data_IF_933944926581
#
_entry.id   IF_933944926581
#
_cell.length_a   1.000
_cell.length_b   1.000
_cell.length_c   1.000
_cell.angle_alpha   90.00
_cell.angle_beta   90.00
_cell.angle_gamma   90.00
#
_symmetry.space_group_name_H-M   'P 1'
#
loop_
_entity.id
_entity.type
_entity.pdbx_description
1 polymer ?
#
# COMPACT_ATOMS: atom_id res chain seq x y z
N UNK A 1 -20.13 22.16 -24.28
CA UNK A 1 -20.44 21.45 -25.49
C UNK A 1 -18.63 20.94 -25.44
N UNK A 2 -18.93 19.30 -24.57
CA UNK A 2 -19.00 18.05 -25.08
C UNK A 2 -20.37 17.62 -23.81
N UNK A 3 -21.34 17.14 -24.18
CA UNK A 3 -22.45 16.71 -23.15
C UNK A 3 -22.53 14.46 -23.03
N UNK A 4 -20.60 14.41 -22.95
CA UNK A 4 -21.05 12.79 -23.62
C UNK A 4 -20.51 12.11 -22.12
N UNK A 5 -19.83 12.96 -21.11
CA UNK A 5 -19.12 12.23 -19.87
C UNK A 5 -20.45 12.02 -18.74
N UNK A 6 -21.47 12.38 -19.15
CA UNK A 6 -22.87 12.35 -18.25
C UNK A 6 -22.91 10.96 -17.72
N UNK A 7 -23.12 10.09 -18.46
CA UNK A 7 -23.44 8.68 -18.58
C UNK A 7 -23.05 7.60 -18.17
N UNK A 8 -21.82 7.62 -17.37
CA UNK A 8 -21.17 6.29 -16.92
C UNK A 8 -21.02 6.64 -15.40
N UNK A 9 -21.64 7.40 -14.47
CA UNK A 9 -21.60 7.81 -13.43
C UNK A 9 -22.79 7.22 -12.81
N UNK A 10 -23.57 5.96 -13.18
CA UNK A 10 -24.31 4.89 -12.21
C UNK A 10 -23.17 3.77 -11.46
N UNK A 11 -22.16 3.80 -11.11
CA UNK A 11 -22.13 2.37 -10.69
C UNK A 11 -22.03 2.93 -8.99
N UNK A 12 -23.26 2.33 -8.37
CA UNK A 12 -23.43 2.38 -7.07
C UNK A 12 -22.23 2.64 -5.95
N UNK A 13 -22.34 3.72 -5.68
CA UNK A 13 -21.04 3.86 -4.53
C UNK A 13 -20.91 3.10 -3.44
N UNK A 14 -20.43 1.89 -4.16
CA UNK A 14 -19.62 1.00 -3.06
C UNK A 14 -18.84 1.67 -2.23
N UNK A 15 -18.81 1.76 -0.87
CA UNK A 15 -18.19 1.95 -0.04
C UNK A 15 -17.14 1.04 0.33
N UNK A 16 -15.73 0.98 -0.08
CA UNK A 16 -14.77 0.45 0.41
C UNK A 16 -14.03 1.16 1.41
N UNK A 17 -13.59 0.21 2.56
CA UNK A 17 -12.93 0.51 3.83
C UNK A 17 -12.05 0.05 4.05
N UNK A 18 -10.81 0.00 4.40
CA UNK A 18 -9.68 -0.59 4.70
C UNK A 18 -9.65 -0.24 5.85
N UNK A 19 -8.94 -1.66 6.86
CA UNK A 19 -9.27 -1.85 8.16
C UNK A 19 -7.58 -2.08 8.95
N UNK A 20 -7.43 -0.76 9.39
CA UNK A 20 -5.57 -0.75 9.71
C UNK A 20 -6.19 -0.83 11.47
N UNK A 21 -6.33 -2.13 11.90
CA UNK A 21 -6.51 -2.31 13.19
C UNK A 21 -6.21 -4.24 13.39
N UNK A 22 -5.33 -3.72 13.84
CA UNK A 22 -4.60 -5.19 13.87
C UNK A 22 -4.98 -6.21 14.95
N UNK A 23 -6.40 -5.80 15.76
CA UNK A 23 -7.17 -6.34 16.64
C UNK A 23 -8.78 -6.91 16.40
N UNK A 24 -8.78 -6.28 15.01
CA UNK A 24 -9.92 -6.97 14.60
C UNK A 24 -10.90 -8.11 14.64
N UNK A 25 -11.37 -8.63 15.25
CA UNK A 25 -11.64 -10.38 15.25
C UNK A 25 -12.53 -10.92 14.29
N UNK A 26 -12.80 -9.43 13.39
CA UNK A 26 -13.67 -10.37 11.91
C UNK A 26 -12.52 -11.14 10.63
N UNK A 27 -11.69 -10.76 10.97
CA UNK A 27 -10.44 -10.89 10.13
C UNK A 27 -9.03 -11.90 10.66
N UNK A 28 -8.15 -12.82 9.89
CA UNK A 28 -7.13 -13.52 10.28
C UNK A 28 -5.90 -12.51 10.79
N UNK A 29 -5.27 -13.23 11.66
CA UNK A 29 -4.36 -11.92 11.88
C UNK A 29 -3.12 -11.74 10.46
N UNK A 30 -2.76 -12.82 9.88
CA UNK A 30 -2.34 -12.76 8.99
C UNK A 30 -2.67 -11.58 7.74
N UNK A 31 -3.77 -11.90 7.68
CA UNK A 31 -4.44 -10.41 6.59
C UNK A 31 -4.29 -9.16 7.32
N UNK A 32 -4.42 -9.00 8.77
CA UNK A 32 -4.49 -7.59 9.11
C UNK A 32 -2.93 -7.42 8.92
N UNK A 33 -1.72 -8.04 9.22
CA UNK A 33 -0.52 -7.57 9.00
C UNK A 33 -0.52 -7.49 7.07
N UNK A 34 -0.42 -8.06 6.82
CA UNK A 34 -0.57 -7.83 5.04
C UNK A 34 -1.14 -6.72 4.90
N UNK A 35 -2.28 -6.06 6.00
CA UNK A 35 -2.94 -4.60 5.72
C UNK A 35 -4.42 -5.30 4.50
N UNK A 36 -4.13 -6.52 4.35
CA UNK A 36 -5.52 -7.24 3.12
C UNK A 36 -7.40 -6.91 3.75
N UNK A 37 -7.08 -6.59 4.74
CA UNK A 37 -8.48 -6.62 5.34
C UNK A 37 -9.12 -5.30 5.08
N UNK A 38 -10.41 -5.57 4.40
CA UNK A 38 -11.81 -4.41 4.07
C UNK A 38 -13.12 -5.10 4.53
N UNK A 39 -13.73 -3.66 4.70
CA UNK A 39 -15.04 -3.88 5.26
C UNK A 39 -15.96 -3.06 3.46
N UNK A 40 -16.85 -4.26 3.24
CA UNK A 40 -17.27 -3.34 1.77
C UNK A 40 -19.54 -3.41 2.48
N UNK A 41 -19.19 -2.12 2.41
CA UNK A 41 -21.21 -2.30 2.94
C UNK A 41 -21.42 -3.11 4.49
N UNK A 42 -20.58 -2.90 5.29
CA UNK A 42 -20.56 -3.15 6.53
C UNK A 42 -20.26 -4.98 7.00
N UNK A 43 -19.58 -5.56 5.44
CA UNK A 43 -19.23 -7.30 5.31
C UNK A 43 -17.79 -7.01 5.42
N UNK A 44 -17.43 -8.32 6.23
CA UNK A 44 -15.65 -8.39 5.98
C UNK A 44 -15.46 -9.28 4.42
N UNK A 45 -13.93 -8.38 3.60
CA UNK A 45 -13.10 -9.15 3.13
C UNK A 45 -12.39 -9.40 3.34
N UNK A 46 -11.47 -10.16 2.57
CA UNK A 46 -9.76 -10.52 3.08
C UNK A 46 -8.92 -10.39 1.68
N UNK A 47 -8.18 -10.11 1.56
CA UNK A 47 -7.09 -9.83 0.90
C UNK A 47 -5.48 -10.70 1.15
N UNK A 48 -5.40 -11.82 0.97
CA UNK A 48 -3.86 -12.41 1.47
C UNK A 48 -3.09 -12.70 0.42
N UNK A 49 -2.04 -12.15 0.69
CA UNK A 49 -1.15 -12.05 -0.36
C UNK A 49 -0.55 -14.06 -0.01
N UNK A 50 0.13 -14.44 -0.63
CA UNK A 50 0.40 -16.09 -0.76
C UNK A 50 1.86 -16.05 -1.74
N UNK A 51 2.30 -15.16 -2.46
CA UNK A 51 3.30 -14.92 -3.26
C UNK A 51 3.75 -13.85 -3.95
N UNK A 52 4.85 -14.05 -4.27
CA UNK A 52 4.92 -12.31 -5.12
C UNK A 52 3.97 -11.47 -6.15
N UNK A 53 2.81 -12.31 -6.70
CA UNK A 53 2.11 -11.78 -7.52
C UNK A 53 0.51 -12.47 -7.04
N UNK A 54 0.52 -12.98 -6.51
CA UNK A 54 -0.52 -14.15 -5.92
C UNK A 54 -1.35 -13.75 -4.35
N UNK A 55 -2.56 -13.42 -4.68
CA UNK A 55 -3.41 -13.52 -3.65
C UNK A 55 -4.61 -14.20 -3.37
N UNK A 56 -5.03 -14.70 -2.21
CA UNK A 56 -6.66 -15.74 -1.82
C UNK A 56 -7.42 -14.04 -1.74
N UNK A 57 -8.66 -13.86 -2.17
CA UNK A 57 -9.78 -13.05 -2.03
C UNK A 57 -10.70 -13.99 -1.57
N UNK A 58 -11.55 -13.50 -0.25
CA UNK A 58 -12.43 -14.00 0.40
C UNK A 58 -13.47 -12.58 1.08
N UNK A 59 -14.68 -13.12 1.03
CA UNK A 59 -15.51 -12.41 1.30
C UNK A 59 -17.18 -12.88 1.08
N UNK A 60 -17.86 -12.68 1.41
CA UNK A 60 -19.58 -12.90 1.48
C UNK A 60 -20.14 -12.64 -0.70
N UNK A 61 -19.97 -11.74 -0.68
CA UNK A 61 -20.37 -11.37 -2.06
C UNK A 61 -18.77 -11.43 -3.28
N UNK A 62 -18.89 -12.28 -4.08
CA UNK A 62 -18.14 -12.36 -5.43
C UNK A 62 -17.62 -10.91 -6.54
N UNK A 63 -19.77 -10.28 -6.74
CA UNK A 63 -19.66 -9.22 -7.52
C UNK A 63 -18.69 -8.34 -7.01
N UNK A 64 -17.86 -7.90 -5.82
CA UNK A 64 -17.54 -6.99 -4.85
C UNK A 64 -15.89 -7.21 -5.26
N UNK A 65 -15.86 -8.78 -5.62
CA UNK A 65 -13.99 -8.87 -6.02
C UNK A 65 -13.09 -8.16 -6.96
N UNK A 66 -13.72 -7.50 -7.99
CA UNK A 66 -12.82 -6.88 -8.71
C UNK A 66 -13.11 -5.21 -8.41
N UNK A 67 -13.68 -4.44 -7.64
CA UNK A 67 -13.59 -3.35 -7.26
C UNK A 67 -12.34 -3.66 -5.89
N UNK A 68 -12.90 -4.47 -5.12
CA UNK A 68 -11.85 -4.66 -3.97
C UNK A 68 -10.35 -5.22 -4.56
N UNK A 69 -10.01 -5.87 -5.33
CA UNK A 69 -8.58 -5.85 -6.13
C UNK A 69 -8.41 -5.00 -6.73
N UNK A 70 -9.19 -4.11 -7.19
CA UNK A 70 -8.56 -2.55 -7.75
C UNK A 70 -7.99 -1.79 -6.55
N UNK A 71 -8.67 -1.80 -5.70
CA UNK A 71 -8.48 -1.28 -4.23
C UNK A 71 -7.31 -1.61 -3.79
N UNK A 72 -7.47 -3.44 -3.59
CA UNK A 72 -5.63 -3.60 -3.01
C UNK A 72 -4.59 -3.42 -4.00
N UNK A 73 -5.01 -3.56 -5.22
CA UNK A 73 -3.90 -3.30 -6.22
C UNK A 73 -3.05 -2.08 -6.01
N UNK A 74 -3.93 -0.87 -5.89
CA UNK A 74 -3.38 0.98 -5.69
C UNK A 74 -2.34 0.71 -4.51
N UNK A 75 -2.31 -0.13 -3.65
CA UNK A 75 -1.04 -0.53 -3.08
C UNK A 75 -0.08 -1.66 -2.70
N UNK A 76 -0.30 -2.64 -3.80
CA UNK A 76 0.36 -3.56 -3.65
C UNK A 76 -0.03 -3.86 -5.49
N UNK A 77 0.57 -2.99 -6.66
CA UNK A 77 0.51 -3.26 -7.64
C UNK A 77 0.69 -4.21 -8.77
N UNK A 78 2.15 -5.39 -8.31
CA UNK A 78 2.84 -6.41 -8.39
C UNK A 78 1.77 -7.67 -8.04
N UNK A 79 0.64 -7.55 -7.30
CA UNK A 79 -0.45 -8.38 -7.58
C UNK A 79 -1.15 -8.60 -8.31
N UNK A 80 -1.13 -9.42 -9.43
CA UNK A 80 -1.79 -9.85 -10.72
C UNK A 80 -2.86 -10.98 -11.00
N UNK A 81 -2.55 -11.86 -9.79
CA UNK A 81 -3.66 -13.07 -9.80
C UNK A 81 -4.33 -13.23 -8.63
N UNK A 82 -6.00 -13.25 -8.41
CA UNK A 82 -6.45 -13.22 -7.36
C UNK A 82 -7.17 -14.60 -7.54
N UNK A 83 -7.14 -16.01 -6.52
CA UNK A 83 -7.59 -16.73 -6.91
C UNK A 83 -8.49 -17.04 -5.20
N UNK A 84 -9.54 -18.17 -5.45
CA UNK A 84 -10.76 -18.37 -4.13
C UNK A 84 -9.88 -19.37 -3.04
N UNK A 85 -10.11 -19.54 -1.84
CA UNK A 85 -9.80 -20.55 -0.71
C UNK A 85 -9.50 -22.10 -2.15
N UNK A 86 -9.88 -22.55 -2.82
CA UNK A 86 -9.73 -23.77 -3.60
C UNK A 86 -8.57 -23.73 -4.78
N UNK A 87 -8.38 -22.28 -4.85
CA UNK A 87 -6.96 -22.17 -5.15
C UNK A 87 -6.95 -21.79 -7.20
N UNK A 88 -8.64 -21.77 -7.22
CA UNK A 88 -9.16 -21.38 -8.15
C UNK A 88 -9.09 -19.92 -8.54
N UNK A 89 -8.76 -19.56 -9.92
CA UNK A 89 -8.18 -17.98 -10.57
C UNK A 89 -9.58 -17.11 -10.80
N UNK A 90 -9.51 -15.99 -9.94
CA UNK A 90 -10.72 -14.98 -10.42
C UNK A 90 -11.06 -13.95 -10.63
N UNK A 91 -9.73 -13.74 -10.68
CA UNK A 91 -9.21 -12.36 -11.45
C UNK A 91 -8.14 -12.70 -11.60
N UNK A 92 -7.72 -11.97 -12.91
CA UNK A 92 -6.33 -12.09 -13.78
C UNK A 92 -6.30 -10.30 -14.39
N UNK A 93 -5.52 -9.88 -13.66
CA UNK A 93 -4.24 -8.58 -14.31
C UNK A 93 -3.34 -8.73 -15.42
N UNK A 94 -2.73 -7.85 -16.06
CA UNK A 94 -1.82 -7.59 -16.41
C UNK A 94 0.05 -7.66 -15.37
N UNK A 95 0.60 -8.53 -15.07
CA UNK A 95 1.77 -8.52 -14.45
C UNK A 95 2.33 -7.48 -14.73
N UNK A 96 2.58 -6.48 -13.93
CA UNK A 96 3.98 -5.51 -13.66
C UNK A 96 5.49 -6.13 -13.87
N UNK A 97 6.10 -5.47 -14.75
CA UNK A 97 8.11 -5.66 -14.69
C UNK A 97 8.15 -5.52 -12.90
N UNK A 98 8.65 -6.57 -12.78
CA UNK A 98 9.17 -6.03 -11.39
C UNK A 98 10.61 -5.80 -11.50
N UNK A 99 11.77 -5.40 -10.95
CA UNK A 99 12.99 -4.95 -11.21
C UNK A 99 13.64 -4.62 -9.66
N UNK A 100 15.05 -5.04 -9.46
CA UNK A 100 15.97 -4.80 -8.32
C UNK A 100 16.10 -3.30 -8.33
N UNK A 101 15.77 -2.92 -7.04
CA UNK A 101 16.42 -1.24 -6.91
C UNK A 101 17.07 -0.71 -5.73
N UNK A 102 18.28 -0.53 -5.73
CA UNK A 102 19.09 -0.04 -4.68
C UNK A 102 18.34 1.05 -3.58
N UNK A 103 18.27 0.34 -1.73
CA UNK A 103 17.88 1.48 -0.93
C UNK A 103 17.93 2.74 -1.36
N UNK A 104 19.44 2.95 -1.79
CA UNK A 104 20.03 4.39 -1.53
C UNK A 104 19.40 5.19 -2.52
N UNK A 105 18.97 4.54 -3.89
CA UNK A 105 18.32 5.52 -4.73
C UNK A 105 17.11 5.45 -4.74
N UNK A 106 16.20 4.90 -3.68
CA UNK A 106 14.61 5.50 -2.82
C UNK A 106 14.56 7.08 -2.20
N UNK A 107 13.53 7.70 -2.88
CA UNK A 107 13.41 9.11 -2.35
C UNK A 107 12.16 8.14 -1.59
N UNK A 108 12.03 8.07 0.00
CA UNK A 108 11.06 8.66 0.71
C UNK A 108 9.62 9.57 0.75
N UNK A 109 8.07 9.68 0.18
CA UNK A 109 7.10 10.49 0.19
C UNK A 109 6.16 10.55 1.81
N UNK A 110 7.21 9.84 2.56
CA UNK A 110 6.61 10.13 3.98
C UNK A 110 7.48 9.94 5.26
N UNK A 111 7.65 10.44 6.13
CA UNK A 111 8.39 10.30 6.91
C UNK A 111 8.67 10.24 8.59
N UNK A 112 7.64 9.53 9.22
CA UNK A 112 7.63 8.63 9.98
C UNK A 112 7.12 7.15 9.95
N UNK A 113 7.72 6.45 10.41
CA UNK A 113 7.32 4.69 10.39
C UNK A 113 6.52 5.07 11.95
N UNK A 114 5.42 4.28 12.12
CA UNK A 114 4.83 3.49 13.30
C UNK A 114 5.60 1.89 13.42
N UNK A 115 5.95 2.25 14.67
CA UNK A 115 6.61 0.83 15.40
C UNK A 115 5.28 -0.48 15.48
N UNK A 116 4.09 0.31 15.65
CA UNK A 116 3.07 -0.78 15.46
C UNK A 116 2.63 -1.61 14.14
N UNK A 117 2.76 -0.58 13.20
CA UNK A 117 2.99 -1.17 11.90
C UNK A 117 4.43 -1.70 11.58
N UNK A 118 5.58 -1.85 11.72
CA UNK A 118 6.75 -2.12 11.74
C UNK A 118 6.61 -3.22 12.76
N UNK A 119 6.24 -3.82 13.38
CA UNK A 119 6.05 -5.24 13.96
C UNK A 119 5.30 -5.98 13.64
N UNK A 120 3.74 -5.12 13.10
CA UNK A 120 3.32 -6.11 12.01
C UNK A 120 3.79 -7.02 11.03
N UNK A 121 4.73 -6.03 10.41
CA UNK A 121 4.63 -6.22 9.29
C UNK A 121 6.38 -7.87 9.25
N UNK A 122 7.02 -7.07 10.29
CA UNK A 122 8.24 -8.23 10.83
C UNK A 122 7.40 -9.65 10.52
N UNK A 123 6.27 -10.39 11.14
CA UNK A 123 5.84 -11.82 11.34
C UNK A 123 5.70 -11.91 9.94
N UNK A 124 5.77 -11.74 8.93
CA UNK A 124 5.31 -12.34 7.46
C UNK A 124 6.45 -11.60 6.46
N UNK A 125 7.58 -10.54 6.51
CA UNK A 125 8.69 -10.28 5.78
C UNK A 125 9.78 -10.90 6.10
N UNK A 126 10.16 -12.06 5.74
CA UNK A 126 11.11 -12.68 5.87
C UNK A 126 12.77 -12.47 4.85
N UNK A 127 12.78 -11.95 3.89
CA UNK A 127 13.48 -11.52 3.00
C UNK A 127 13.49 -10.46 2.17
N UNK A 128 14.58 -9.68 1.17
CA UNK A 128 14.39 -8.33 0.65
C UNK A 128 13.40 -8.84 -0.44
N UNK A 129 13.41 -9.89 -1.38
CA UNK A 129 12.13 -10.34 -2.02
C UNK A 129 10.83 -10.45 -1.79
N UNK A 130 10.15 -10.20 -0.48
CA UNK A 130 8.86 -10.04 -0.33
C UNK A 130 8.87 -8.39 0.08
N UNK A 131 9.35 -7.85 -0.15
CA UNK A 131 9.20 -5.99 -0.54
C UNK A 131 9.38 -6.15 -1.97
N UNK A 132 7.70 -5.85 -2.86
CA UNK A 132 7.67 -5.02 -3.41
C UNK A 132 6.85 -3.82 -3.33
N UNK A 133 7.70 -2.49 -4.00
CA UNK A 133 7.24 -1.41 -3.77
C UNK A 133 6.77 -0.64 -4.97
N UNK A 134 5.42 0.13 -5.22
CA UNK A 134 5.23 1.18 -6.10
C UNK A 134 6.20 2.54 -6.31
N UNK A 135 6.76 2.58 -7.30
CA UNK A 135 7.66 3.97 -7.57
C UNK A 135 7.62 4.72 -8.96
N UNK A 136 7.80 6.10 -8.84
CA UNK A 136 8.22 6.66 -10.29
C UNK A 136 9.02 7.10 -10.22
N UNK A 137 9.98 7.02 -11.45
CA UNK A 137 11.22 7.43 -11.82
C UNK A 137 11.40 8.95 -11.83
N UNK A 138 12.84 9.38 -11.26
CA UNK A 138 12.71 11.11 -10.93
C UNK A 138 14.24 11.08 -10.64
N UNK A 139 14.68 11.57 -12.36
CA UNK A 139 15.70 11.59 -12.73
C UNK A 139 16.87 9.77 -12.62
N UNK A 140 17.95 10.36 -12.12
CA UNK A 140 18.58 9.18 -11.81
C UNK A 140 18.38 8.29 -10.15
N UNK A 141 16.90 8.81 -9.54
CA UNK A 141 16.43 8.54 -8.55
C UNK A 141 15.36 7.70 -8.72
N UNK A 142 14.54 7.29 -7.55
CA UNK A 142 13.01 7.12 -7.49
C UNK A 142 12.32 6.70 -6.51
N UNK A 143 11.20 8.02 -6.59
CA UNK A 143 10.10 8.00 -5.49
C UNK A 143 9.22 7.18 -5.25
N UNK A 144 9.32 6.69 -3.64
CA UNK A 144 8.45 5.63 -3.56
C UNK A 144 6.88 6.11 -2.87
N UNK A 145 5.95 5.59 -3.81
CA UNK A 145 4.72 5.99 -3.64
C UNK A 145 4.08 5.62 -2.54
N UNK A 146 4.23 4.32 -1.98
CA UNK A 146 4.01 3.64 -0.82
C UNK A 146 4.98 2.60 -0.02
N UNK A 147 4.98 2.01 1.01
CA UNK A 147 5.62 1.14 1.24
C UNK A 147 6.90 1.21 2.32
N UNK A 148 6.81 2.34 2.69
CA UNK A 148 7.82 3.16 3.64
C UNK A 148 8.07 2.52 4.75
N UNK A 149 6.95 1.52 5.55
CA UNK A 149 7.65 0.74 6.29
C UNK A 149 8.05 -0.62 6.35
N UNK A 150 7.76 -1.08 4.98
CA UNK A 150 8.62 -2.46 4.81
C UNK A 150 10.06 -1.88 3.98
N UNK A 151 10.44 -0.52 3.72
CA UNK A 151 11.40 0.14 3.06
C UNK A 151 12.09 0.30 4.20
N UNK A 152 11.64 0.73 5.43
CA UNK A 152 12.39 1.18 7.09
C UNK A 152 12.98 -0.50 7.00
N UNK A 153 12.16 -1.60 7.28
CA UNK A 153 12.53 -2.57 7.59
C UNK A 153 13.74 -3.21 7.12
N UNK A 154 13.59 -2.85 5.85
CA UNK A 154 14.68 -3.46 4.95
C UNK A 154 16.10 -2.89 5.21
N UNK A 155 15.91 -1.45 5.40
CA UNK A 155 17.25 -0.92 5.87
C UNK A 155 17.70 -1.47 7.45
N UNK A 156 16.37 -1.39 7.94
CA UNK A 156 16.89 -2.28 9.87
C UNK A 156 17.32 -3.78 9.33
N UNK A 157 17.32 -4.73 8.70
CA UNK A 157 17.65 -6.11 8.56
C UNK A 157 19.04 -5.71 7.30
N UNK A 158 19.65 -4.96 7.17
CA UNK A 158 20.52 -4.41 6.71
C UNK A 158 20.48 -4.85 4.86
N UNK A 159 19.24 -4.99 4.70
CA UNK A 159 19.45 -5.48 2.97
C UNK A 159 19.36 -4.18 1.97
N UNK A 160 20.30 -4.17 1.17
CA UNK A 160 20.75 -3.13 0.08
C UNK A 160 19.86 -2.95 -1.46
N UNK A 161 19.05 -3.88 -1.59
CA UNK A 161 18.20 -3.85 -2.49
C UNK A 161 16.73 -4.28 -2.31
N UNK A 162 15.83 -3.81 -2.72
CA UNK A 162 14.09 -4.62 -2.63
C UNK A 162 13.87 -4.83 -4.04
N UNK A 163 12.63 -5.40 -4.48
CA UNK A 163 11.82 -4.87 -5.44
C UNK A 163 11.16 -3.91 -5.70
N UNK A 164 10.76 -3.20 -6.97
CA UNK A 164 10.23 -2.17 -7.16
C UNK A 164 9.29 -2.58 -8.74
N UNK A 165 8.18 -1.99 -8.81
CA UNK A 165 7.15 -1.91 -9.94
C UNK A 165 6.93 0.28 -9.91
N UNK A 166 7.05 -0.39 -11.82
CA UNK A 166 6.97 1.48 -12.17
C UNK A 166 5.08 1.34 -11.84
N UNK A 167 4.53 2.81 -11.11
CA UNK A 167 3.30 2.83 -11.04
C UNK A 167 3.14 4.22 -11.42
N UNK A 168 2.01 4.54 -12.23
CA UNK A 168 1.71 6.40 -11.98
C UNK A 168 1.00 6.58 -10.88
N UNK A 169 0.84 8.02 -10.57
CA UNK A 169 0.60 9.09 -9.62
C UNK A 169 0.13 10.76 -10.19
N UNK A 170 -0.45 11.09 -9.67
CA UNK A 170 -0.95 12.36 -9.93
C UNK A 170 0.07 13.24 -8.94
N UNK A 171 0.12 15.11 -9.10
CA UNK A 171 0.99 15.70 -8.90
C UNK A 171 0.80 15.74 -7.31
N UNK A 172 0.14 15.54 -6.49
CA UNK A 172 -0.02 15.27 -4.75
C UNK A 172 1.82 15.15 -4.74
N UNK A 173 2.46 13.72 -5.01
CA UNK A 173 3.58 13.23 -4.57
C UNK A 173 4.27 14.12 -4.48
N UNK A 174 4.29 15.45 -4.90
CA UNK A 174 5.38 16.26 -5.41
C UNK A 174 5.66 17.14 -3.81
N UNK A 175 4.31 17.15 -3.55
CA UNK A 175 4.09 18.22 -2.32
C UNK A 175 5.00 17.34 -1.09
N UNK A 176 4.83 16.00 -1.02
CA UNK A 176 5.39 14.99 0.15
C UNK A 176 6.89 15.21 -0.08
N UNK A 177 7.14 15.08 -1.11
CA UNK A 177 8.78 14.33 -1.34
C UNK A 177 9.30 16.01 -0.88
N UNK A 178 9.03 16.97 -1.17
CA UNK A 178 9.74 18.30 -0.87
C UNK A 178 9.38 18.37 0.67
N UNK A 179 8.11 18.22 1.17
CA UNK A 179 8.30 18.40 2.74
C UNK A 179 9.10 17.05 3.39
N UNK A 180 9.36 15.54 2.78
CA UNK A 180 10.33 15.31 3.70
C UNK A 180 11.87 15.39 3.29
N UNK A 181 12.34 16.36 2.54
CA UNK A 181 13.28 16.74 1.80
C UNK A 181 14.13 18.12 2.59
N UNK A 182 12.64 18.88 3.33
CA UNK A 182 12.45 19.88 4.41
C UNK A 182 13.15 18.97 5.88
N UNK A 183 12.55 17.97 5.70
CA UNK A 183 13.11 17.07 6.73
C UNK A 183 14.33 16.44 6.97
N UNK A 184 15.35 16.57 6.01
CA UNK A 184 16.51 16.08 5.38
C UNK A 184 16.10 14.41 5.58
N UNK A 185 14.98 14.26 4.62
CA UNK A 185 14.61 12.72 4.82
C UNK A 185 14.79 12.65 3.19
N UNK A 186 15.94 11.93 2.95
CA UNK A 186 16.52 11.44 1.37
C UNK A 186 16.33 10.39 1.01
N UNK A 187 16.85 9.28 2.27
CA UNK A 187 16.37 7.89 2.17
C UNK A 187 15.71 6.65 3.25
N UNK A 188 15.11 5.63 2.73
CA UNK A 188 14.66 4.90 3.67
C UNK A 188 15.19 5.32 5.31
N UNK A 189 16.28 5.06 5.49
CA UNK A 189 17.38 5.05 6.56
C UNK A 189 17.01 6.35 7.15
N UNK A 190 16.21 7.68 6.60
CA UNK A 190 16.14 8.91 7.12
C UNK A 190 14.74 9.03 8.14
N UNK A 191 13.65 7.90 7.61
CA UNK A 191 12.37 8.22 8.07
C UNK A 191 12.36 7.50 9.92
N UNK A 192 11.74 8.61 10.18
CA UNK A 192 11.88 8.11 11.88
C UNK A 192 10.94 7.39 12.64
N UNK A 193 11.36 6.81 13.40
CA UNK A 193 10.32 5.69 13.96
C UNK A 193 9.52 5.88 15.11
N UNK A 194 8.61 6.20 15.28
CA UNK A 194 7.39 6.78 16.62
C UNK A 194 6.60 5.93 16.76
N UNK A 195 6.29 6.17 18.21
CA UNK A 195 4.74 5.76 18.66
C UNK A 195 3.72 5.60 17.86
N UNK A 196 2.35 4.72 17.83
CA UNK A 196 1.28 4.60 17.19
C UNK A 196 0.58 6.20 17.24
N UNK A 197 0.41 6.53 18.87
CA UNK A 197 0.03 8.09 19.30
C UNK A 197 0.62 9.13 17.82
N UNK A 198 1.79 9.07 18.61
CA UNK A 198 3.12 10.25 17.48
C UNK A 198 2.69 10.19 15.83
N UNK A 199 2.17 8.87 15.54
CA UNK A 199 2.48 8.49 13.99
C UNK A 199 0.87 9.30 13.74
N UNK A 200 -0.26 8.87 14.28
CA UNK A 200 -1.54 9.46 13.83
C UNK A 200 -1.49 10.78 14.30
N UNK A 201 -0.70 11.77 15.30
CA UNK A 201 -0.81 13.29 15.38
C UNK A 201 -0.22 13.69 13.95
N UNK A 202 1.29 13.26 14.09
CA UNK A 202 2.41 13.48 13.25
C UNK A 202 1.95 13.46 11.15
N UNK A 203 1.90 12.31 11.20
CA UNK A 203 1.19 11.50 10.05
C UNK A 203 -0.11 11.92 9.24
N UNK A 204 -0.91 11.47 10.37
CA UNK A 204 -2.61 11.60 9.44
C UNK A 204 -2.90 12.81 9.29
N UNK A 205 -2.49 13.64 10.45
CA UNK A 205 -2.83 15.09 10.54
C UNK A 205 -2.28 16.01 9.46
N UNK A 206 -1.16 15.48 9.28
CA UNK A 206 0.35 15.96 8.12
C UNK A 206 -1.36 15.54 6.49
N UNK A 207 -1.67 14.68 6.52
CA UNK A 207 -2.11 13.87 5.36
C UNK A 207 -3.43 14.99 5.01
N UNK A 208 -4.52 14.81 6.55
CA UNK A 208 -5.50 15.62 6.53
C UNK A 208 -5.47 17.34 6.08
N UNK A 209 -4.49 17.53 6.82
CA UNK A 209 -4.13 19.08 6.33
C UNK A 209 -3.65 19.13 4.90
N UNK A 210 -3.40 18.41 4.19
CA UNK A 210 -3.22 18.45 2.80
C UNK A 210 -3.77 18.19 1.92
N UNK A 211 -4.73 17.19 2.27
CA UNK A 211 -6.30 16.72 1.39
C UNK A 211 -7.37 17.50 1.89
N UNK A 212 -7.01 18.33 2.91
CA UNK A 212 -8.33 19.43 3.41
C UNK A 212 -9.27 18.51 3.78
N UNK A 213 -9.18 18.02 4.41
CA UNK A 213 -10.07 16.62 4.93
C UNK A 213 -10.19 17.68 6.64
N UNK A 214 -11.40 17.92 6.84
CA UNK A 214 -11.46 18.41 7.99
C UNK A 214 -11.56 17.13 9.25
N UNK A 215 -11.15 17.11 10.07
CA UNK A 215 -11.26 16.40 11.35
C UNK A 215 -12.86 16.80 11.91
#
# INVERSE_FOLDING_TARGET
MNCLTQNLKRKNSMNIKRIDRYNDKRFSKTVLFQHGAYEIDSEPYEVEIIDSECAVIRGKDSEKYLSLAEEFRFHAPHISRFINSDGTTILKFLPQKQFSLPLNLIQPSQFYVSRQKLQAIRSFIQKAEDIVVPVIRMNDRYISLDGHTRLYLAHEQGWETVYAVISDTDDWIWRFVEEAEKRCIYRPSDLQLVSQEEYEICWDAFCDKMFGRKS
#
